data_IF_240804459309
#
_entry.id   IF_240804459309
#
_cell.length_a   1.000
_cell.length_b   1.000
_cell.length_c   1.000
_cell.angle_alpha   90.00
_cell.angle_beta   90.00
_cell.angle_gamma   90.00
#
_symmetry.space_group_name_H-M   'P 1'
#
loop_
_entity.id
_entity.type
_entity.pdbx_description
1 polymer ?
#
# COMPACT_ATOMS: atom_id res chain seq x y z
N UNK A 1 25.91 3.13 -26.50
CA UNK A 1 26.16 2.38 -27.78
C UNK A 1 27.43 1.22 -27.32
N UNK A 2 28.33 1.86 -26.51
CA UNK A 2 29.56 1.11 -26.43
C UNK A 2 29.21 -0.53 -25.15
N UNK A 3 28.44 0.11 -24.13
CA UNK A 3 28.10 -1.17 -23.17
C UNK A 3 27.40 -2.32 -23.31
N UNK A 4 26.51 -2.00 -24.39
CA UNK A 4 25.14 -3.04 -25.02
C UNK A 4 25.98 -4.07 -25.75
N UNK A 5 27.24 -3.71 -26.35
CA UNK A 5 28.20 -4.75 -27.00
C UNK A 5 28.79 -5.80 -26.15
N UNK A 6 29.63 -5.07 -25.29
CA UNK A 6 30.66 -5.55 -24.38
C UNK A 6 29.25 -6.93 -23.30
N UNK A 7 28.60 -6.83 -23.32
CA UNK A 7 27.34 -7.54 -22.55
C UNK A 7 26.78 -8.78 -23.44
N UNK A 8 26.73 -8.29 -24.68
CA UNK A 8 26.39 -9.15 -26.18
C UNK A 8 27.69 -10.14 -25.65
N UNK A 9 28.80 -9.51 -25.91
CA UNK A 9 29.67 -10.64 -26.13
C UNK A 9 30.07 -11.48 -24.95
N UNK A 10 30.34 -10.73 -23.88
CA UNK A 10 29.89 -11.93 -22.70
C UNK A 10 28.49 -12.80 -22.72
N UNK A 11 27.43 -12.97 -22.92
CA UNK A 11 26.49 -13.66 -22.79
C UNK A 11 26.75 -14.85 -24.13
N UNK A 12 27.79 -14.36 -25.23
CA UNK A 12 28.35 -15.06 -26.47
C UNK A 12 29.44 -16.04 -25.55
N UNK A 13 30.19 -15.67 -25.27
CA UNK A 13 31.61 -16.51 -24.50
C UNK A 13 30.62 -17.45 -23.15
N UNK A 14 29.68 -16.68 -22.46
CA UNK A 14 28.81 -17.94 -21.99
C UNK A 14 28.15 -18.64 -22.14
N UNK A 15 27.56 -18.75 -23.40
CA UNK A 15 26.83 -19.62 -24.46
C UNK A 15 27.62 -20.54 -24.91
N UNK A 16 29.44 -20.23 -24.75
CA UNK A 16 30.03 -21.80 -25.63
C UNK A 16 30.45 -22.15 -24.76
N UNK A 17 30.40 -21.82 -23.36
CA UNK A 17 30.68 -22.50 -22.68
C UNK A 17 29.87 -23.00 -21.77
N UNK A 18 28.37 -22.98 -21.59
CA UNK A 18 27.25 -24.00 -21.61
C UNK A 18 27.35 -25.17 -22.46
N UNK A 19 27.36 -25.09 -23.82
CA UNK A 19 27.11 -25.75 -24.56
C UNK A 19 28.31 -27.00 -24.46
N UNK A 20 29.60 -26.58 -24.50
CA UNK A 20 31.06 -27.65 -24.07
C UNK A 20 30.41 -28.39 -22.46
N UNK A 21 29.96 -27.76 -21.97
CA UNK A 21 29.00 -28.28 -20.19
C UNK A 21 27.84 -29.11 -20.56
N UNK A 22 26.68 -28.97 -21.13
CA UNK A 22 25.92 -29.46 -22.33
C UNK A 22 26.24 -30.59 -22.95
N UNK A 23 27.81 -30.69 -23.86
CA UNK A 23 28.31 -31.78 -24.28
C UNK A 23 28.54 -32.69 -23.09
N UNK A 24 29.01 -32.52 -22.54
CA UNK A 24 29.48 -33.05 -21.08
C UNK A 24 28.93 -34.03 -20.13
N UNK A 25 27.51 -33.65 -20.92
CA UNK A 25 26.08 -34.46 -19.98
C UNK A 25 25.19 -33.85 -18.98
N UNK A 26 25.59 -32.66 -18.52
CA UNK A 26 25.43 -31.79 -17.28
C UNK A 26 23.58 -31.31 -17.80
N UNK A 27 22.79 -32.06 -16.82
CA UNK A 27 21.60 -31.89 -17.02
C UNK A 27 20.89 -30.42 -17.21
N UNK A 28 21.39 -29.48 -15.94
CA UNK A 28 21.19 -28.43 -15.53
C UNK A 28 21.55 -27.63 -17.01
N UNK A 29 22.50 -27.71 -17.31
CA UNK A 29 23.38 -26.34 -18.45
C UNK A 29 22.41 -27.38 -19.96
N UNK A 30 22.05 -28.81 -20.07
CA UNK A 30 21.40 -28.83 -21.13
C UNK A 30 20.28 -28.61 -21.27
N UNK A 31 19.36 -28.34 -20.02
CA UNK A 31 18.12 -27.54 -20.20
C UNK A 31 18.29 -25.98 -20.20
N UNK A 32 19.03 -25.18 -19.96
CA UNK A 32 19.53 -24.03 -20.34
C UNK A 32 19.64 -23.94 -21.67
N UNK A 33 20.67 -24.70 -22.08
CA UNK A 33 20.65 -24.52 -23.63
C UNK A 33 19.37 -24.69 -24.75
N UNK A 34 18.88 -25.55 -24.50
CA UNK A 34 17.50 -25.89 -24.96
C UNK A 34 16.31 -25.13 -25.04
N UNK A 35 16.40 -24.23 -23.89
CA UNK A 35 15.80 -23.28 -23.76
C UNK A 35 16.16 -21.87 -24.64
N UNK A 36 17.58 -22.04 -24.71
CA UNK A 36 18.00 -20.60 -25.38
C UNK A 36 17.96 -21.38 -26.85
N UNK A 37 17.65 -22.24 -27.31
CA UNK A 37 18.12 -22.57 -28.74
C UNK A 37 16.27 -22.59 -29.27
N UNK A 38 15.24 -22.52 -27.92
CA UNK A 38 14.02 -22.45 -28.39
C UNK A 38 13.48 -20.82 -28.43
N UNK A 39 14.23 -20.61 -27.66
CA UNK A 39 13.61 -18.99 -27.90
C UNK A 39 14.44 -17.57 -28.78
N UNK A 40 15.88 -18.16 -28.91
CA UNK A 40 17.01 -17.66 -29.47
C UNK A 40 17.61 -16.39 -28.94
N UNK A 41 17.61 -16.64 -27.40
CA UNK A 41 18.24 -15.31 -26.84
C UNK A 41 19.55 -14.96 -26.74
N UNK A 42 20.50 -15.80 -26.68
CA UNK A 42 22.07 -16.02 -26.58
C UNK A 42 22.98 -17.16 -28.30
N UNK A 43 21.75 -17.56 -28.74
CA UNK A 43 21.97 -18.63 -29.92
C UNK A 43 21.06 -18.60 -31.04
N UNK A 44 21.54 -18.31 -32.27
CA UNK A 44 20.32 -18.88 -33.40
C UNK A 44 19.69 -19.84 -32.61
N UNK A 45 18.20 -19.05 -33.07
CA UNK A 45 16.77 -20.48 -33.16
C UNK A 45 16.90 -21.47 -34.03
N UNK A 46 16.89 -22.55 -33.44
CA UNK A 46 16.50 -23.59 -33.89
C UNK A 46 15.43 -24.65 -32.99
N UNK A 47 14.43 -24.90 -33.50
CA UNK A 47 13.32 -25.40 -32.51
C UNK A 47 13.34 -27.25 -32.53
N UNK A 48 13.99 -27.25 -33.78
CA UNK A 48 14.39 -29.10 -34.00
C UNK A 48 15.23 -29.56 -33.03
N UNK A 49 16.67 -28.84 -32.85
CA UNK A 49 17.36 -29.60 -32.38
C UNK A 49 17.02 -29.51 -30.83
N UNK A 50 16.40 -28.04 -30.35
CA UNK A 50 15.68 -28.05 -29.02
C UNK A 50 14.60 -28.78 -28.40
N UNK A 51 14.02 -29.32 -29.69
CA UNK A 51 13.15 -30.73 -29.35
C UNK A 51 14.09 -31.90 -28.58
N UNK A 52 14.55 -32.44 -29.67
CA UNK A 52 15.35 -33.30 -29.12
C UNK A 52 15.83 -33.75 -28.07
N UNK A 53 16.63 -32.34 -27.52
CA UNK A 53 16.80 -32.03 -26.47
C UNK A 53 16.51 -32.26 -25.79
N UNK A 54 14.77 -31.65 -25.51
CA UNK A 54 13.98 -31.91 -24.32
C UNK A 54 13.27 -33.08 -24.48
N UNK A 55 13.52 -33.98 -25.44
CA UNK A 55 12.90 -35.34 -25.55
C UNK A 55 13.87 -36.08 -24.26
N UNK A 56 15.28 -36.02 -24.71
CA UNK A 56 15.98 -36.60 -23.79
C UNK A 56 16.06 -36.26 -22.43
N UNK A 57 15.56 -34.85 -22.27
CA UNK A 57 15.77 -34.72 -20.91
C UNK A 57 14.65 -34.86 -20.22
N UNK A 58 13.47 -34.82 -21.06
CA UNK A 58 12.20 -35.59 -20.82
C UNK A 58 12.12 -37.14 -20.36
N UNK A 59 12.71 -37.84 -20.77
CA UNK A 59 12.98 -39.17 -20.23
C UNK A 59 13.80 -39.43 -19.05
N UNK A 60 14.81 -38.55 -18.87
CA UNK A 60 15.22 -38.66 -17.45
C UNK A 60 14.74 -38.12 -16.51
N UNK A 61 13.65 -37.62 -16.99
CA UNK A 61 12.47 -37.27 -15.93
C UNK A 61 13.01 -35.22 -15.55
N UNK A 62 13.45 -34.53 -16.33
CA UNK A 62 13.23 -33.46 -16.22
C UNK A 62 11.98 -32.46 -16.24
N UNK A 63 11.75 -31.51 -15.46
CA UNK A 63 10.20 -31.09 -15.06
C UNK A 63 10.19 -30.00 -16.22
N UNK A 64 11.32 -29.22 -16.79
CA UNK A 64 11.06 -27.90 -17.27
C UNK A 64 11.46 -28.31 -18.14
N UNK A 65 12.35 -29.61 -18.98
CA UNK A 65 12.12 -30.18 -20.00
C UNK A 65 10.25 -30.85 -20.48
N UNK A 66 9.90 -31.58 -19.23
CA UNK A 66 8.58 -31.96 -20.04
C UNK A 66 7.68 -30.79 -19.82
N UNK A 67 8.04 -29.84 -19.43
CA UNK A 67 7.21 -28.31 -19.47
C UNK A 67 7.33 -27.50 -20.59
N UNK A 68 8.56 -27.68 -21.30
CA UNK A 68 9.25 -27.04 -22.85
C UNK A 68 8.32 -27.67 -23.25
N UNK A 69 8.30 -29.42 -23.42
CA UNK A 69 7.77 -30.45 -24.75
C UNK A 69 6.11 -30.16 -24.62
N UNK A 70 5.42 -30.15 -23.58
CA UNK A 70 3.88 -29.31 -23.26
C UNK A 70 3.59 -27.77 -24.34
N UNK A 71 4.95 -27.24 -24.17
CA UNK A 71 4.69 -25.48 -25.07
C UNK A 71 4.93 -26.14 -26.24
N UNK A 72 5.98 -26.86 -26.72
CA UNK A 72 5.71 -27.25 -28.15
C UNK A 72 4.66 -27.72 -28.68
N UNK A 73 4.03 -28.87 -27.81
CA UNK A 73 2.92 -29.33 -28.16
C UNK A 73 1.65 -28.62 -28.36
N UNK A 74 1.24 -28.00 -27.29
CA UNK A 74 0.30 -26.41 -27.45
C UNK A 74 0.87 -25.55 -28.45
N UNK A 75 1.64 -25.20 -28.82
CA UNK A 75 1.86 -23.74 -30.06
C UNK A 75 2.19 -24.75 -31.70
N UNK A 76 2.21 -25.77 -31.14
CA UNK A 76 2.36 -26.70 -32.94
C UNK A 76 3.85 -26.05 -33.34
N UNK A 77 5.14 -26.17 -32.55
CA UNK A 77 6.15 -25.46 -32.80
C UNK A 77 6.61 -26.78 -33.02
N UNK A 78 7.59 -27.02 -34.27
CA UNK A 78 7.88 -28.66 -34.14
C UNK A 78 7.11 -30.22 -34.52
N UNK A 79 6.06 -29.73 -34.26
CA UNK A 79 5.38 -31.12 -33.71
C UNK A 79 3.77 -30.81 -34.25
N UNK A 80 2.94 -31.65 -34.51
CA UNK A 80 1.56 -31.49 -34.70
C UNK A 80 0.72 -30.90 -33.69
N UNK A 81 0.14 -29.93 -33.73
CA UNK A 81 -0.07 -29.25 -32.72
C UNK A 81 -1.27 -30.56 -31.77
N UNK A 82 -1.39 -30.62 -30.42
CA UNK A 82 -1.89 -30.98 -29.92
C UNK A 82 -2.13 -30.81 -28.33
N UNK A 83 -3.46 -30.15 -27.99
CA UNK A 83 -3.92 -29.90 -26.48
C UNK A 83 -3.65 -30.84 -25.39
N UNK A 84 -4.30 -32.24 -26.01
CA UNK A 84 -4.47 -33.46 -24.90
C UNK A 84 -2.81 -33.72 -24.47
N UNK A 85 -1.40 -33.92 -26.07
CA UNK A 85 -0.55 -34.02 -25.03
C UNK A 85 0.11 -33.18 -24.35
N UNK A 86 -0.02 -31.73 -25.04
CA UNK A 86 0.28 -30.58 -23.86
C UNK A 86 -0.19 -30.84 -22.37
N UNK A 87 -1.25 -30.88 -22.62
CA UNK A 87 -1.83 -30.88 -20.90
C UNK A 87 -0.91 -32.09 -20.03
N UNK A 88 -0.85 -33.86 -20.98
CA UNK A 88 -0.48 -34.45 -20.00
C UNK A 88 1.40 -34.11 -20.02
N UNK A 89 1.99 -33.14 -20.90
CA UNK A 89 3.03 -33.11 -20.39
C UNK A 89 3.51 -31.95 -19.02
N UNK A 90 2.38 -31.04 -19.43
CA UNK A 90 2.31 -30.09 -18.31
C UNK A 90 1.89 -30.68 -17.06
N UNK A 91 1.16 -31.58 -16.65
CA UNK A 91 0.85 -32.58 -15.59
C UNK A 91 1.96 -33.19 -15.19
N UNK A 92 3.16 -33.81 -15.45
CA UNK A 92 4.54 -33.93 -15.13
C UNK A 92 5.14 -33.05 -15.16
N UNK A 93 5.27 -32.25 -15.61
CA UNK A 93 6.08 -30.80 -15.36
C UNK A 93 5.22 -30.26 -13.77
N UNK A 94 4.26 -30.23 -13.38
CA UNK A 94 3.90 -30.01 -11.99
C UNK A 94 3.92 -30.73 -11.32
N UNK A 95 3.91 -32.62 -11.60
CA UNK A 95 4.02 -33.10 -10.22
C UNK A 95 6.02 -33.32 -9.76
N UNK A 96 6.65 -33.15 -10.87
CA UNK A 96 8.12 -32.77 -10.68
C UNK A 96 8.28 -31.47 -10.22
N UNK A 97 7.63 -30.79 -9.85
CA UNK A 97 7.57 -29.41 -8.49
C UNK A 97 7.79 -28.21 -9.83
N UNK A 98 7.70 -28.36 -11.15
CA UNK A 98 8.18 -27.15 -11.87
C UNK A 98 6.32 -26.08 -11.59
N UNK A 99 7.30 -24.76 -11.11
CA UNK A 99 6.16 -23.48 -10.66
C UNK A 99 5.66 -23.06 -11.91
N UNK A 100 6.34 -23.11 -13.27
CA UNK A 100 5.61 -22.77 -14.49
C UNK A 100 4.70 -23.91 -15.09
N UNK A 101 4.63 -24.98 -14.88
CA UNK A 101 4.02 -25.70 -14.95
C UNK A 101 2.41 -26.21 -13.98
N UNK A 102 2.82 -25.28 -13.19
CA UNK A 102 1.61 -24.91 -12.36
C UNK A 102 1.08 -23.75 -12.37
N UNK A 103 1.41 -22.86 -13.31
CA UNK A 103 0.51 -21.86 -13.55
C UNK A 103 0.71 -22.06 -14.80
N UNK A 104 0.46 -22.58 -15.95
CA UNK A 104 -0.11 -23.16 -16.91
C UNK A 104 -1.36 -24.08 -17.03
N UNK A 105 -1.37 -24.78 -15.80
CA UNK A 105 -2.35 -25.57 -15.46
C UNK A 105 -3.16 -25.01 -14.86
N UNK A 106 -3.34 -23.86 -13.64
CA UNK A 106 -3.58 -23.12 -13.42
C UNK A 106 -4.72 -21.98 -14.25
N UNK A 107 -3.42 -21.74 -15.35
CA UNK A 107 -4.24 -20.83 -16.46
C UNK A 107 -5.35 -21.70 -17.43
N UNK A 108 -5.23 -23.16 -17.79
CA UNK A 108 -6.17 -24.15 -18.53
C UNK A 108 -7.46 -24.53 -17.85
N UNK A 109 -7.25 -24.74 -16.62
CA UNK A 109 -8.35 -24.86 -15.79
C UNK A 109 -9.85 -23.32 -15.46
N UNK A 110 -8.88 -22.49 -15.34
CA UNK A 110 -9.54 -21.22 -15.58
C UNK A 110 -9.92 -21.06 -17.21
N UNK A 111 -9.33 -21.23 -18.03
CA UNK A 111 -9.77 -20.77 -19.58
C UNK A 111 -10.30 -21.82 -19.94
N UNK A 112 -10.91 -23.04 -19.27
CA UNK A 112 -11.60 -24.28 -19.77
C UNK A 112 -10.97 -24.79 -20.65
N UNK A 113 -9.29 -24.81 -21.42
CA UNK A 113 -8.74 -25.20 -22.43
C UNK A 113 -8.07 -26.67 -22.72
N UNK A 114 -8.43 -27.52 -23.00
CA UNK A 114 -8.59 -28.98 -22.50
C UNK A 114 -8.65 -29.71 -21.24
N UNK A 115 -9.44 -28.66 -20.61
CA UNK A 115 -9.84 -29.55 -19.38
C UNK A 115 -11.37 -28.90 -19.20
N UNK A 116 -11.76 -29.21 -17.90
CA UNK A 116 -13.32 -28.77 -17.39
C UNK A 116 -13.01 -27.30 -17.08
N UNK A 117 -14.03 -26.32 -16.91
CA UNK A 117 -13.66 -25.20 -16.34
C UNK A 117 -13.42 -25.00 -15.05
N UNK A 118 -12.57 -24.90 -14.20
CA UNK A 118 -12.92 -25.21 -12.57
C UNK A 118 -11.82 -23.75 -11.98
N UNK A 119 -12.77 -22.75 -11.44
CA UNK A 119 -12.12 -21.40 -10.47
C UNK A 119 -11.56 -22.41 -9.14
N UNK A 120 -12.08 -23.47 -8.73
CA UNK A 120 -11.59 -24.24 -7.60
C UNK A 120 -10.18 -24.64 -8.14
N UNK A 121 -10.02 -25.38 -9.10
CA UNK A 121 -9.04 -26.03 -9.18
C UNK A 121 -7.57 -25.48 -10.17
N UNK A 122 -8.17 -23.95 -10.26
CA UNK A 122 -6.58 -22.83 -11.13
C UNK A 122 -6.63 -22.51 -9.54
N UNK A 123 -7.20 -21.90 -8.98
CA UNK A 123 -6.85 -21.81 -7.26
C UNK A 123 -5.80 -21.98 -6.89
N UNK A 124 -6.19 -23.88 -6.59
CA UNK A 124 -5.47 -24.83 -6.10
C UNK A 124 -4.21 -24.53 -6.72
N UNK A 125 -3.69 -24.63 -7.82
CA UNK A 125 -2.63 -24.10 -8.33
C UNK A 125 -1.42 -23.07 -8.61
N UNK A 126 -2.76 -21.87 -8.49
CA UNK A 126 -2.10 -20.92 -7.82
C UNK A 126 -1.34 -20.60 -6.90
N UNK A 127 -2.31 -20.62 -5.79
CA UNK A 127 -1.76 -20.96 -4.59
C UNK A 127 -0.51 -21.47 -4.01
N UNK A 128 0.03 -22.69 -4.49
CA UNK A 128 1.12 -23.31 -4.81
C UNK A 128 1.98 -22.81 -5.30
N UNK A 129 1.79 -22.23 -6.31
CA UNK A 129 2.95 -21.14 -7.32
C UNK A 129 3.29 -19.99 -5.72
N UNK A 130 2.47 -19.11 -5.42
CA UNK A 130 2.52 -17.90 -4.59
C UNK A 130 3.09 -18.58 -3.42
N UNK A 131 3.27 -19.80 -3.02
CA UNK A 131 3.68 -19.75 -1.72
C UNK A 131 4.98 -20.71 -1.68
N UNK A 132 5.21 -20.70 -2.88
CA UNK A 132 6.68 -21.12 -3.39
C UNK A 132 7.89 -19.86 -3.60
N UNK A 133 6.97 -18.82 -4.29
CA UNK A 133 7.57 -17.84 -4.65
C UNK A 133 7.48 -16.81 -3.01
N UNK A 134 6.49 -16.88 -2.57
CA UNK A 134 6.83 -16.55 -1.29
C UNK A 134 7.67 -16.37 -0.29
N UNK A 135 8.34 -18.04 -0.28
CA UNK A 135 9.72 -18.69 0.71
C UNK A 135 10.57 -18.39 -0.38
N UNK A 136 11.03 -17.81 -1.40
CA UNK A 136 12.06 -18.15 -1.94
C UNK A 136 12.50 -16.70 -1.81
N UNK A 137 11.60 -15.30 -1.92
CA UNK A 137 12.02 -14.27 -1.59
C UNK A 137 12.91 -13.84 -0.11
N UNK A 138 13.85 -13.90 -0.08
CA UNK A 138 14.83 -13.40 0.94
C UNK A 138 15.10 -11.88 0.73
N UNK A 139 13.95 -11.24 1.84
CA UNK A 139 14.21 -9.22 1.96
C UNK A 139 15.74 -9.27 2.36
N UNK A 140 16.33 -9.41 2.27
CA UNK A 140 18.12 -9.25 2.11
C UNK A 140 18.09 -8.54 0.68
N UNK A 141 17.77 -7.20 0.89
CA UNK A 141 18.36 -6.37 0.25
C UNK A 141 19.14 -6.82 -1.93
N UNK A 142 18.11 -6.73 -2.57
CA UNK A 142 19.59 -6.90 -4.17
C UNK A 142 18.49 -7.32 -5.19
N UNK A 143 16.78 -7.22 -5.02
CA UNK A 143 16.25 -7.26 -6.91
C UNK A 143 16.01 -6.44 -6.26
N UNK A 144 14.99 -5.68 -6.91
CA UNK A 144 13.42 -5.47 -6.92
C UNK A 144 12.46 -6.02 -7.28
N UNK A 145 12.31 -6.66 -6.49
CA UNK A 145 10.47 -7.25 -6.22
C UNK A 145 10.07 -5.81 -7.06
N UNK A 146 9.35 -6.62 -8.37
CA UNK A 146 8.27 -5.70 -8.93
C UNK A 146 6.80 -5.95 -8.31
N UNK A 147 6.94 -4.87 -7.37
CA UNK A 147 5.66 -4.92 -6.35
C UNK A 147 4.48 -4.45 -7.29
N UNK A 148 4.18 -5.81 -7.56
CA UNK A 148 2.56 -5.81 -8.56
C UNK A 148 1.58 -4.97 -7.07
N UNK A 149 1.34 -4.10 -7.06
CA UNK A 149 0.21 -3.09 -6.80
C UNK A 149 -1.10 -4.13 -7.39
N UNK A 150 -1.67 -4.97 -6.69
CA UNK A 150 -3.10 -5.55 -7.05
C UNK A 150 -3.71 -3.53 -7.63
N UNK A 151 -3.87 -3.39 -8.64
CA UNK A 151 -4.51 -2.46 -8.93
C UNK A 151 -6.24 -2.51 -8.07
N UNK A 152 -6.33 -1.90 -6.81
CA UNK A 152 -7.93 -2.11 -6.65
C UNK A 152 -8.53 -2.12 -7.67
N UNK A 153 -9.40 -2.92 -7.72
CA UNK A 153 -10.08 -2.92 -8.83
C UNK A 153 -11.10 -1.77 -8.85
N UNK A 154 -11.00 -1.22 -10.19
CA UNK A 154 -11.64 -0.19 -10.65
C UNK A 154 -13.03 0.38 -10.12
N UNK A 155 -12.89 1.79 -9.39
CA UNK A 155 -14.81 2.23 -9.50
C UNK A 155 -15.70 1.56 -10.49
N UNK A 156 -16.22 0.73 -9.88
CA UNK A 156 -17.54 0.97 -10.25
C UNK A 156 -18.40 0.97 -9.33
N UNK A 157 -19.38 2.05 -9.51
CA UNK A 157 -20.37 2.46 -8.51
C UNK A 157 -21.29 0.95 -8.71
N UNK A 158 -21.42 0.15 -9.20
CA UNK A 158 -22.10 -0.64 -9.36
C UNK A 158 -22.58 -1.96 -9.44
N UNK A 159 -21.97 -2.94 -8.62
CA UNK A 159 -22.64 -4.38 -8.25
C UNK A 159 -21.71 -4.36 -6.86
N UNK A 160 -22.30 -4.87 -5.51
CA UNK A 160 -21.75 -5.15 -4.47
C UNK A 160 -20.69 -5.65 -4.20
N UNK A 161 -19.23 -4.30 -3.98
CA UNK A 161 -18.11 -4.67 -3.58
C UNK A 161 -17.63 -3.74 -2.71
N UNK A 162 -18.46 -4.21 -1.47
CA UNK A 162 -18.42 -3.61 -0.13
C UNK A 162 -16.85 -4.13 0.80
N UNK A 163 -16.69 -5.37 0.37
CA UNK A 163 -15.97 -6.35 0.81
C UNK A 163 -14.46 -5.97 0.39
N UNK A 164 -13.63 -5.55 0.84
CA UNK A 164 -12.19 -5.96 0.34
C UNK A 164 -12.29 -7.69 0.75
N UNK A 165 -11.95 -8.30 0.05
CA UNK A 165 -12.00 -9.89 0.04
C UNK A 165 -10.69 -10.04 1.74
N UNK A 166 -11.47 -10.68 2.42
CA UNK A 166 -11.15 -11.01 3.64
C UNK A 166 -9.21 -11.54 3.06
N UNK A 167 -8.98 -12.43 2.19
CA UNK A 167 -7.91 -12.17 1.66
C UNK A 167 -6.88 -11.52 1.12
N UNK A 168 -7.33 -9.82 0.14
CA UNK A 168 -6.82 -8.63 0.22
C UNK A 168 -5.91 -8.02 1.53
N UNK A 169 -7.06 -8.31 2.50
CA UNK A 169 -6.68 -7.78 4.22
C UNK A 169 -5.53 -8.52 4.42
N UNK A 170 -5.34 -9.86 4.57
CA UNK A 170 -4.36 -10.97 4.94
C UNK A 170 -3.29 -10.68 4.23
N UNK A 171 -2.88 -10.32 2.67
CA UNK A 171 -2.11 -10.10 1.89
C UNK A 171 -1.61 -8.87 2.64
N UNK A 172 -2.46 -7.87 2.73
CA UNK A 172 -1.94 -6.01 3.50
C UNK A 172 -1.36 -6.13 5.05
N UNK A 173 -1.96 -7.35 5.80
CA UNK A 173 -1.29 -7.90 6.94
C UNK A 173 -0.23 -8.89 7.05
N UNK A 174 -0.19 -9.69 6.13
CA UNK A 174 1.44 -10.21 5.64
C UNK A 174 2.39 -9.35 5.59
N UNK A 175 2.11 -8.39 4.42
CA UNK A 175 3.57 -7.47 4.00
C UNK A 175 3.69 -6.39 5.16
N UNK A 176 2.70 -6.38 6.34
CA UNK A 176 2.97 -5.06 7.44
C UNK A 176 3.90 -5.73 8.53
N UNK A 177 3.87 -7.21 8.52
CA UNK A 177 4.20 -7.98 9.53
C UNK A 177 5.54 -8.02 9.03
N UNK A 178 5.87 -7.95 7.17
CA UNK A 178 6.76 -8.18 6.56
C UNK A 178 7.79 -6.88 6.72
N UNK A 179 7.30 -5.91 7.28
CA UNK A 179 7.91 -4.34 7.38
C UNK A 179 7.89 -3.42 6.42
N UNK A 180 6.37 -3.73 5.80
CA UNK A 180 6.14 -2.81 4.31
C UNK A 180 5.66 -1.59 5.10
N UNK A 181 6.26 -0.22 5.28
CA UNK A 181 5.61 0.75 5.77
C UNK A 181 4.39 1.51 5.27
N UNK A 182 4.40 1.02 4.13
CA UNK A 182 2.86 1.82 2.95
C UNK A 182 1.96 0.61 3.21
N UNK A 183 2.15 -0.62 3.40
CA UNK A 183 0.46 -1.85 4.39
C UNK A 183 0.51 -1.55 5.30
N UNK A 184 1.55 -1.06 6.07
CA UNK A 184 1.37 -0.82 7.49
C UNK A 184 0.49 0.97 7.58
N UNK A 185 0.47 1.64 6.88
CA UNK A 185 -0.47 3.15 7.40
C UNK A 185 -1.62 2.98 6.40
N UNK A 186 -1.64 1.99 5.69
CA UNK A 186 -2.85 1.46 4.65
C UNK A 186 -4.17 1.21 5.56
N UNK A 187 -3.06 -0.08 6.39
CA UNK A 187 -4.20 -0.91 7.49
C UNK A 187 -4.50 -0.13 8.73
N UNK A 188 -3.18 0.90 9.13
CA UNK A 188 -4.07 1.67 10.11
C UNK A 188 -5.08 2.97 9.61
N UNK A 189 -5.40 3.11 8.53
CA UNK A 189 -6.60 3.86 8.04
C UNK A 189 -7.74 3.14 8.26
N UNK A 190 -8.04 1.91 7.50
CA UNK A 190 -9.09 0.71 7.73
C UNK A 190 -8.80 1.05 8.87
N UNK A 191 -8.28 0.13 10.08
CA UNK A 191 -8.92 0.02 11.42
C UNK A 191 -9.18 1.52 12.25
N UNK A 192 -8.37 2.55 11.78
CA UNK A 192 -8.82 3.95 12.25
C UNK A 192 -10.47 4.31 11.69
N UNK A 193 -10.71 4.32 10.40
CA UNK A 193 -11.85 4.91 10.30
C UNK A 193 -13.09 3.69 9.96
N UNK A 194 -12.87 2.61 9.96
CA UNK A 194 -13.89 1.68 10.05
C UNK A 194 -14.32 1.05 8.30
N UNK A 195 -13.91 0.39 7.85
CA UNK A 195 -14.61 -0.03 6.48
C UNK A 195 -14.60 -1.20 5.71
N UNK A 196 -15.04 -1.44 4.68
CA UNK A 196 -14.38 -2.58 3.61
C UNK A 196 -14.14 -3.72 4.45
N UNK A 197 -15.10 -3.97 5.36
CA UNK A 197 -15.20 -5.38 6.23
C UNK A 197 -14.39 -5.10 7.26
N UNK A 198 -13.70 -4.29 7.83
CA UNK A 198 -12.28 -4.29 8.93
C UNK A 198 -13.21 -3.51 10.31
N UNK A 199 -13.38 -4.21 11.08
CA UNK A 199 -13.95 -3.42 12.57
C UNK A 199 -12.96 -2.38 12.61
N UNK A 200 -13.70 -1.46 13.38
CA UNK A 200 -12.81 -0.46 13.72
C UNK A 200 -12.19 -0.30 14.76
N UNK A 201 -10.85 -0.51 15.27
CA UNK A 201 -10.14 -0.39 16.52
C UNK A 201 -8.86 0.43 16.23
N UNK A 202 -9.23 1.18 17.47
CA UNK A 202 -8.35 2.61 17.11
C UNK A 202 -6.60 1.94 18.21
N UNK A 203 -6.82 0.89 19.01
CA UNK A 203 -5.57 0.18 19.41
C UNK A 203 -4.76 -0.20 18.34
N UNK A 204 -5.56 -1.29 17.41
CA UNK A 204 -4.69 -1.82 16.34
C UNK A 204 -4.11 -1.12 15.54
N UNK A 205 -4.76 0.29 15.01
CA UNK A 205 -4.33 1.12 14.21
C UNK A 205 -3.20 2.36 15.29
N UNK A 206 -3.19 2.43 16.07
CA UNK A 206 -1.91 3.30 16.98
C UNK A 206 -0.93 1.93 16.51
N UNK A 207 -0.47 0.21 16.74
CA UNK A 207 -0.07 -0.56 16.62
C UNK A 207 0.94 -0.09 15.35
N UNK A 208 0.06 -0.67 14.44
CA UNK A 208 0.67 0.17 12.92
C UNK A 208 1.16 1.12 12.52
N UNK A 209 0.23 2.37 12.92
CA UNK A 209 1.07 3.65 12.69
C UNK A 209 2.43 3.69 13.50
N UNK A 210 2.44 2.93 14.80
CA UNK A 210 3.51 3.27 15.41
C UNK A 210 4.84 2.34 14.60
N UNK A 211 4.36 1.19 14.06
CA UNK A 211 5.72 0.28 13.45
C UNK A 211 5.93 1.39 11.95
N UNK A 212 4.59 1.97 11.28
CA UNK A 212 5.73 2.89 10.47
C UNK A 212 6.26 3.87 10.81
N UNK A 213 5.78 4.48 11.95
CA UNK A 213 6.74 5.60 12.60
C UNK A 213 8.25 5.41 12.86
N UNK A 214 7.74 4.70 13.36
CA UNK A 214 9.34 3.96 13.72
C UNK A 214 10.54 3.95 12.31
N UNK A 215 9.75 3.18 11.30
CA UNK A 215 10.09 3.16 10.24
C UNK A 215 10.94 4.94 9.63
N UNK A 216 10.28 5.34 9.78
CA UNK A 216 10.16 7.19 9.89
C UNK A 216 9.33 7.38 8.66
N UNK A 217 8.15 6.81 8.84
CA UNK A 217 7.33 7.78 7.69
C UNK A 217 5.95 8.68 8.50
N UNK A 218 6.50 9.85 7.69
CA UNK A 218 5.79 11.04 8.06
C UNK A 218 3.94 11.34 7.98
N UNK A 219 3.53 10.03 7.16
CA UNK A 219 2.12 9.82 7.45
C UNK A 219 1.41 9.29 8.40
N UNK A 220 2.43 7.92 8.96
CA UNK A 220 1.74 7.28 9.90
C UNK A 220 2.11 8.51 11.25
N UNK A 221 3.09 8.99 11.03
CA UNK A 221 2.95 9.96 12.67
C UNK A 221 1.71 11.26 12.48
N UNK A 222 1.20 11.36 11.42
CA UNK A 222 0.58 12.54 11.20
C UNK A 222 -0.94 11.57 11.61
N UNK A 223 -1.07 10.33 11.09
CA UNK A 223 -2.28 9.37 12.09
C UNK A 223 -1.89 9.10 13.72
N UNK A 224 -0.92 8.93 13.96
CA UNK A 224 -0.70 8.68 15.44
C UNK A 224 -1.42 10.09 15.95
N UNK A 225 -0.74 11.20 15.58
CA UNK A 225 -1.45 12.15 16.53
C UNK A 225 -2.76 12.38 16.14
N UNK A 226 -3.48 12.29 15.29
CA UNK A 226 -5.56 11.90 15.54
C UNK A 226 -5.71 11.04 15.86
N UNK A 227 -5.59 9.82 15.54
CA UNK A 227 -5.65 8.66 16.52
C UNK A 227 -5.69 9.13 17.98
N UNK A 228 -4.31 9.94 19.03
CA UNK A 228 -4.19 10.55 20.06
C UNK A 228 -5.47 11.46 20.10
N UNK A 229 -6.04 12.05 19.16
CA UNK A 229 -6.68 13.45 19.34
C UNK A 229 -8.19 12.60 19.89
N UNK A 230 -8.27 11.02 18.72
CA UNK A 230 -9.83 11.02 18.74
C UNK A 230 -10.46 9.57 20.10
N UNK A 231 -8.91 8.99 20.21
CA UNK A 231 -9.23 8.49 21.61
C UNK A 231 -9.06 8.84 22.99
N UNK A 232 -10.38 8.79 23.95
CA UNK A 232 -10.26 9.76 25.15
C UNK A 232 -9.27 8.59 25.98
N UNK A 233 -9.57 6.97 25.58
CA UNK A 233 -9.22 6.22 26.61
C UNK A 233 -7.54 5.22 26.86
N UNK A 234 -6.53 6.06 25.83
CA UNK A 234 -5.25 5.43 26.14
C UNK A 234 -4.44 6.30 26.48
N UNK A 235 -3.88 5.99 27.78
CA UNK A 235 -2.64 6.87 28.30
C UNK A 235 -1.47 6.26 26.77
N UNK A 236 -1.26 7.17 26.01
CA UNK A 236 -0.52 7.08 24.92
C UNK A 236 0.87 7.27 25.36
N UNK A 237 1.78 6.31 25.87
CA UNK A 237 3.54 7.15 26.04
C UNK A 237 4.01 7.42 25.28
N UNK A 238 4.36 8.22 24.74
CA UNK A 238 5.20 8.45 23.36
C UNK A 238 6.42 8.52 24.22
N UNK A 239 7.44 7.82 23.60
CA UNK A 239 9.08 7.56 23.22
C UNK A 239 9.85 9.07 22.68
N UNK A 240 10.60 9.53 23.52
CA UNK A 240 11.16 10.62 23.36
C UNK A 240 11.79 10.81 21.65
N UNK A 241 12.07 9.85 21.16
CA UNK A 241 12.38 9.78 19.21
C UNK A 241 11.44 10.61 18.81
N UNK A 242 10.06 9.93 19.13
CA UNK A 242 8.60 10.25 18.32
C UNK A 242 8.31 11.96 18.17
N UNK A 243 8.39 12.24 20.15
CA UNK A 243 8.27 13.62 20.23
C UNK A 243 9.57 14.82 19.74
N UNK A 244 10.62 13.81 19.41
CA UNK A 244 11.92 14.88 18.21
C UNK A 244 11.69 14.75 16.71
N UNK A 245 10.60 14.15 16.20
CA UNK A 245 10.48 13.91 15.12
C UNK A 245 9.90 14.47 14.39
N UNK A 246 7.93 14.51 15.44
CA UNK A 246 7.13 15.86 15.21
C UNK A 246 7.45 16.75 14.60
N UNK A 247 8.76 17.72 15.44
CA UNK A 247 9.58 18.62 14.93
C UNK A 247 10.06 18.76 14.15
N UNK A 248 10.11 17.54 13.14
CA UNK A 248 10.68 17.97 12.08
C UNK A 248 9.60 18.32 10.38
N UNK A 249 8.91 19.59 10.97
CA UNK A 249 8.00 20.20 9.62
C UNK A 249 6.44 19.24 9.28
N UNK A 250 5.74 18.63 10.16
CA UNK A 250 4.54 17.85 9.71
C UNK A 250 3.72 19.07 10.33
N UNK A 251 2.42 19.53 9.64
CA UNK A 251 1.46 20.16 10.82
C UNK A 251 0.76 19.38 11.53
N UNK A 252 0.61 18.28 10.99
CA UNK A 252 -0.21 17.37 11.81
C UNK A 252 0.18 16.79 13.12
N UNK A 253 1.59 16.91 12.84
CA UNK A 253 2.73 16.24 13.90
C UNK A 253 2.66 16.99 14.90
N UNK A 254 2.84 18.74 14.62
CA UNK A 254 2.83 19.60 15.67
C UNK A 254 1.25 19.99 16.13
N UNK A 255 0.28 19.74 15.62
CA UNK A 255 -0.58 19.86 16.34
C UNK A 255 -1.22 18.93 17.19
N UNK A 256 -0.37 17.80 16.99
CA UNK A 256 -0.84 16.83 17.75
C UNK A 256 -0.35 16.56 19.46
N UNK A 257 1.11 17.55 18.60
CA UNK A 257 1.91 17.36 19.82
C UNK A 257 1.25 18.78 20.74
N UNK A 258 0.66 19.92 20.09
CA UNK A 258 0.23 20.76 21.00
C UNK A 258 -0.95 20.62 21.79
N UNK A 259 -1.72 19.59 21.18
CA UNK A 259 -2.89 18.95 21.86
C UNK A 259 -2.04 17.59 23.14
N UNK A 260 -1.02 17.34 23.21
CA UNK A 260 -0.47 16.16 23.87
C UNK A 260 0.03 17.45 25.25
N UNK A 261 0.68 18.76 25.12
CA UNK A 261 0.81 19.32 25.67
C UNK A 261 -0.24 20.38 26.06
N UNK A 262 -1.51 20.40 25.87
CA UNK A 262 -2.48 21.43 26.30
C UNK A 262 -3.43 20.46 27.34
N UNK A 263 -3.66 19.33 27.23
CA UNK A 263 -4.15 18.10 28.14
C UNK A 263 -3.54 17.09 28.29
N UNK A 264 -2.30 17.18 28.78
CA UNK A 264 -0.90 15.90 29.74
C UNK A 264 -1.10 14.62 28.91
N UNK A 265 -1.38 14.49 27.85
CA UNK A 265 -1.54 13.40 26.89
C UNK A 265 -0.01 13.01 26.98
N UNK A 266 0.99 12.04 27.65
CA UNK A 266 2.30 11.26 27.58
C UNK A 266 3.12 12.64 28.03
N UNK A 267 2.83 13.74 28.20
CA UNK A 267 3.99 14.97 28.22
C UNK A 267 3.20 15.83 29.66
N UNK A 268 3.94 16.47 30.69
CA UNK A 268 3.73 16.97 31.16
C UNK A 268 2.68 18.47 30.81
N UNK A 269 1.87 18.61 31.59
CA UNK A 269 0.88 19.96 31.09
C UNK A 269 1.98 21.47 30.99
N UNK A 270 2.38 22.04 29.74
CA UNK A 270 2.56 23.15 29.16
C UNK A 270 2.20 24.10 28.08
N UNK A 271 0.92 24.81 28.63
CA UNK A 271 0.74 25.52 27.97
C UNK A 271 1.17 26.36 26.66
N UNK A 272 2.44 27.20 27.39
CA UNK A 272 3.20 27.81 26.58
C UNK A 272 4.01 27.02 25.61
N UNK A 273 4.04 25.73 25.25
CA UNK A 273 4.73 25.06 24.41
C UNK A 273 3.08 24.19 24.15
N UNK A 274 2.57 24.12 23.71
CA UNK A 274 1.29 23.87 23.32
C UNK A 274 1.34 25.27 22.40
N UNK A 275 0.90 26.25 23.21
CA UNK A 275 0.98 27.39 21.65
C UNK A 275 1.76 27.33 20.74
N UNK A 276 3.05 27.34 21.31
CA UNK A 276 4.29 26.98 20.34
C UNK A 276 3.98 26.43 19.06
N UNK A 277 3.65 24.92 19.36
CA UNK A 277 3.58 23.88 18.07
C UNK A 277 1.88 24.48 17.52
N UNK A 278 1.17 25.00 18.47
CA UNK A 278 -0.02 25.26 17.26
C UNK A 278 0.26 26.24 16.61
N UNK A 279 1.00 27.59 17.01
CA UNK A 279 1.85 28.60 16.05
C UNK A 279 2.06 28.34 15.17
N UNK A 280 3.32 26.82 14.74
CA UNK A 280 3.93 26.15 13.67
C UNK A 280 3.09 25.94 12.72
N UNK A 281 1.93 24.98 13.50
CA UNK A 281 0.82 24.05 12.38
C UNK A 281 -0.15 25.19 11.69
N UNK A 282 -0.09 26.42 12.36
CA UNK A 282 -1.45 27.21 11.71
C UNK A 282 -0.33 28.16 10.66
N UNK A 283 0.88 28.48 10.69
CA UNK A 283 1.84 28.86 9.68
C UNK A 283 1.59 28.01 8.49
N UNK A 284 1.85 27.12 8.90
CA UNK A 284 1.64 25.64 7.64
C UNK A 284 0.43 25.53 7.20
N UNK A 285 -0.33 26.63 7.69
CA UNK A 285 -2.03 26.43 7.13
C UNK A 285 -2.61 25.09 7.54
N UNK A 286 -2.32 24.17 8.57
CA UNK A 286 -3.14 22.88 9.23
C UNK A 286 -4.39 23.96 10.06
N UNK A 287 -5.66 23.44 9.37
CA UNK A 287 -6.79 24.21 9.65
C UNK A 287 -6.98 23.78 11.48
N UNK A 288 -6.92 22.17 12.16
CA UNK A 288 -6.76 22.44 13.24
C UNK A 288 -6.06 22.86 14.19
N UNK A 289 -4.81 23.23 13.32
CA UNK A 289 -4.16 24.36 14.42
C UNK A 289 -4.22 25.37 14.59
N UNK A 290 -4.62 26.24 13.57
CA UNK A 290 -5.62 27.31 13.55
C UNK A 290 -6.48 27.63 14.42
N UNK A 291 -7.99 26.81 14.24
CA UNK A 291 -8.73 26.33 15.41
C UNK A 291 -8.72 26.26 16.68
N UNK A 292 -7.33 25.43 17.26
CA UNK A 292 -7.20 25.20 18.23
C UNK A 292 -6.47 26.70 19.07
N UNK A 293 -5.61 27.35 18.25
CA UNK A 293 -5.18 28.71 18.67
C UNK A 293 -6.16 29.60 19.00
N UNK A 294 -7.11 29.65 18.15
CA UNK A 294 -8.37 30.34 18.38
C UNK A 294 -9.25 30.86 19.75
N UNK A 295 -9.19 29.02 19.74
CA UNK A 295 -9.77 28.05 21.32
C UNK A 295 -9.00 28.79 22.40
N UNK A 296 -7.49 28.76 22.47
CA UNK A 296 -6.57 29.12 23.31
C UNK A 296 -6.69 30.86 23.63
N UNK A 297 -7.06 31.43 22.89
CA UNK A 297 -6.86 32.90 22.32
C UNK A 297 -8.47 33.58 23.32
N UNK A 298 -9.36 32.73 22.78
CA UNK A 298 -11.43 32.88 23.31
C UNK A 298 -11.07 32.67 24.63
N UNK A 299 -10.78 31.63 24.92
CA UNK A 299 -10.95 31.84 26.59
C UNK A 299 -9.83 31.83 27.36
N UNK A 300 -8.53 32.13 26.95
CA UNK A 300 -7.75 32.70 27.77
C UNK A 300 -6.62 32.09 28.21
N UNK A 301 -6.49 30.48 27.39
CA UNK A 301 -5.44 28.85 27.89
C UNK A 301 -4.07 29.48 27.78
N UNK A 302 -3.16 29.67 29.00
CA UNK A 302 -2.03 29.73 27.90
C UNK A 302 -1.53 31.03 27.74
N UNK A 303 -2.59 31.92 27.49
CA UNK A 303 -2.42 32.95 26.69
C UNK A 303 -3.51 34.21 27.81
N UNK A 304 -2.92 35.41 27.54
CA UNK A 304 -4.26 36.55 27.96
C UNK A 304 -5.39 36.47 26.82
N UNK A 305 -6.41 36.54 27.49
CA UNK A 305 -7.66 36.41 26.09
C UNK A 305 -7.63 37.42 25.37
N UNK A 306 -7.45 37.40 24.43
CA UNK A 306 -7.20 38.16 22.91
C UNK A 306 -8.23 38.11 21.97
N UNK A 307 -9.68 38.42 22.11
CA UNK A 307 -10.72 37.97 21.00
C UNK A 307 -10.54 38.66 19.93
N UNK A 308 -9.30 39.88 19.82
CA UNK A 308 -9.36 40.04 18.22
C UNK A 308 -8.24 38.96 17.48
N UNK A 309 -7.21 38.25 17.91
CA UNK A 309 -6.64 36.64 17.97
C UNK A 309 -7.71 35.72 17.30
N UNK A 310 -8.30 35.69 18.66
CA UNK A 310 -9.27 34.60 18.37
C UNK A 310 -10.09 34.29 16.74
N UNK A 311 -10.32 35.60 16.66
CA UNK A 311 -11.50 35.73 15.09
C UNK A 311 -10.52 35.63 14.11
N UNK A 312 -9.54 36.46 14.24
CA UNK A 312 -8.48 36.26 13.36
C UNK A 312 -8.28 34.73 12.91
N UNK A 313 -7.76 33.78 14.30
CA UNK A 313 -7.68 32.22 13.69
C UNK A 313 -8.65 31.58 13.02
N UNK A 314 -9.86 32.32 13.32
CA UNK A 314 -11.52 31.10 13.58
C UNK A 314 -11.54 31.62 12.31
N UNK A 315 -11.37 32.66 11.37
CA UNK A 315 -11.61 33.59 9.96
C UNK A 315 -10.96 32.40 9.18
N UNK A 316 -9.91 32.16 9.34
CA UNK A 316 -8.38 31.74 8.52
C UNK A 316 -9.25 30.05 8.66
N UNK A 317 -9.29 29.30 9.77
CA UNK A 317 -10.22 27.81 10.04
C UNK A 317 -11.34 27.54 9.24
N UNK A 318 -12.05 28.88 9.37
CA UNK A 318 -13.75 28.90 8.50
C UNK A 318 -12.94 28.98 6.67
N UNK A 319 -12.47 30.00 6.51
CA UNK A 319 -11.62 30.14 5.00
C UNK A 319 -11.83 28.54 4.31
N UNK A 320 -11.02 27.82 5.30
CA UNK A 320 -10.62 26.39 4.93
C UNK A 320 -12.01 25.29 4.98
N UNK A 321 -13.07 25.82 5.12
CA UNK A 321 -14.34 24.92 5.18
C UNK A 321 -14.23 24.20 6.45
N UNK A 322 -13.58 24.30 8.11
CA UNK A 322 -14.04 23.79 8.91
C UNK A 322 -15.34 24.00 9.85
N UNK A 323 -16.22 23.57 9.66
CA UNK A 323 -17.56 23.54 10.61
C UNK A 323 -17.35 24.19 12.13
N UNK A 324 -16.52 23.85 12.92
CA UNK A 324 -16.34 24.14 14.16
C UNK A 324 -16.02 25.60 14.52
N UNK A 325 -15.27 26.14 13.06
CA UNK A 325 -14.62 27.24 13.04
C UNK A 325 -15.85 28.30 12.64
N UNK A 326 -16.74 28.56 12.06
CA UNK A 326 -17.99 28.44 11.44
C UNK A 326 -18.68 29.00 13.04
N UNK A 327 -18.93 27.74 13.55
CA UNK A 327 -19.94 27.34 14.62
C UNK A 327 -19.04 28.86 16.08
N UNK A 328 -17.71 28.71 16.10
CA UNK A 328 -17.20 29.41 17.24
C UNK A 328 -17.76 30.97 16.54
N UNK A 329 -17.12 31.09 15.20
CA UNK A 329 -17.22 33.16 14.79
C UNK A 329 -18.89 33.13 15.21
N UNK A 330 -20.16 32.44 14.48
CA UNK A 330 -20.89 32.79 14.55
C UNK A 330 -21.67 32.57 16.55
N UNK A 331 -21.16 32.00 17.38
CA UNK A 331 -20.93 32.60 18.33
C UNK A 331 -20.52 33.74 19.07
N UNK A 332 -19.56 34.08 18.52
CA UNK A 332 -19.09 35.71 18.77
C UNK A 332 -19.69 36.76 18.46
N UNK A 333 -20.16 36.65 16.55
CA UNK A 333 -21.03 37.44 16.76
C UNK A 333 -22.19 37.48 17.35
N UNK A 334 -22.84 36.57 17.76
CA UNK A 334 -23.94 36.57 18.35
C UNK A 334 -24.16 37.13 19.71
N UNK A 335 -22.67 36.76 21.09
CA UNK A 335 -22.83 37.35 21.62
C UNK A 335 -21.84 39.02 21.74
N UNK A 336 -20.92 39.34 20.77
CA UNK A 336 -20.49 40.26 20.87
C UNK A 336 -18.86 40.36 21.30
N UNK A 337 -18.60 39.50 21.55
CA UNK A 337 -17.24 39.14 21.93
C UNK A 337 -16.56 39.07 20.83
N UNK A 338 -15.46 40.36 20.75
CA UNK A 338 -14.42 41.09 20.22
C UNK A 338 -14.44 41.56 18.30
N UNK A 339 -16.06 41.65 18.65
CA UNK A 339 -16.99 42.03 17.60
C UNK A 339 -18.15 42.91 17.75
N UNK A 340 -18.99 43.41 17.13
CA UNK A 340 -19.98 44.00 16.89
C UNK A 340 -21.75 43.43 17.09
N UNK A 341 -22.37 42.95 17.88
CA UNK A 341 -22.99 42.17 17.69
C UNK A 341 -23.94 42.29 16.87
N UNK A 342 -23.75 41.06 15.86
CA UNK A 342 -24.79 41.04 14.90
C UNK A 342 -25.44 39.66 14.49
N UNK A 343 -26.81 39.63 15.12
CA UNK A 343 -27.46 38.27 15.02
C UNK A 343 -27.43 38.00 13.11
N UNK A 344 -27.53 38.80 12.16
CA UNK A 344 -27.41 38.28 10.57
C UNK A 344 -26.01 37.71 10.43
N UNK A 345 -24.86 38.44 10.63
CA UNK A 345 -23.98 37.68 10.36
C UNK A 345 -23.74 36.45 11.25
N UNK A 346 -24.14 36.40 12.34
CA UNK A 346 -24.02 34.72 12.75
C UNK A 346 -24.73 33.92 12.42
N UNK A 347 -26.10 33.75 11.55
CA UNK A 347 -26.63 33.06 10.67
C UNK A 347 -26.16 32.98 9.86
N UNK A 348 -26.23 33.87 9.18
CA UNK A 348 -24.93 33.68 7.88
C UNK A 348 -23.69 32.98 7.46
N UNK A 349 -23.03 32.92 8.94
CA UNK A 349 -21.58 32.52 8.90
C UNK A 349 -21.82 31.17 9.64
N UNK A 350 -23.05 30.69 9.68
CA UNK A 350 -23.80 29.08 10.59
C UNK A 350 -23.57 28.33 9.43
N UNK A 351 -24.27 29.10 7.99
CA UNK A 351 -24.66 28.42 6.89
C UNK A 351 -24.05 29.07 5.28
N UNK A 352 -22.83 28.23 5.39
CA UNK A 352 -21.97 29.16 4.11
C UNK A 352 -22.71 28.33 3.04
N UNK A 353 -24.48 28.66 2.67
CA UNK A 353 -24.97 27.88 1.24
C UNK A 353 -26.37 27.81 0.90
N UNK A 354 -26.82 28.33 2.31
CA UNK A 354 -28.04 27.95 1.88
C UNK A 354 -28.32 29.26 2.18
N UNK A 355 -28.89 30.20 0.71
CA UNK A 355 -29.81 31.35 0.63
C UNK A 355 -31.37 30.45 1.18
N UNK A 356 -31.71 30.88 2.12
CA UNK A 356 -33.33 30.42 2.90
C UNK A 356 -33.53 31.18 4.30
N UNK A 357 -34.81 31.07 4.59
CA UNK A 357 -35.39 32.60 5.33
C UNK A 357 -35.31 32.29 6.95
N UNK A 358 -34.52 31.63 7.73
CA UNK A 358 -34.08 31.61 8.48
C UNK A 358 -34.17 32.95 9.65
N UNK A 359 -34.62 33.84 9.04
CA UNK A 359 -34.59 35.10 10.30
C UNK A 359 -35.38 35.42 11.10
N UNK A 360 -36.19 34.22 11.67
CA UNK A 360 -37.07 34.95 12.66
C UNK A 360 -37.32 34.15 13.91
N UNK A 361 -35.75 33.76 14.48
CA UNK A 361 -36.11 32.86 16.09
C UNK A 361 -34.75 33.58 16.45
N UNK A 362 -34.77 34.43 17.00
CA UNK A 362 -33.99 35.19 18.25
C UNK A 362 -35.02 35.17 19.44
#
# INVERSE_FOLDING_TARGET
LFPLAEEQAQQRLQAEELLKVAEKGHQKAMEKVAYAMLFGDYMNQNVTKAKEMFEKLAIEGSPKAQTALGFLYAAGLGVNSSQAKALVYYTFGALGGNLVAHMILGYRYWGGVGVPQSCESALTHYRLVANQVASDVSLTGGSAVQRIRLLDEVENPGSTSGMLEEDLIQYYQFLAEKGDVQAQVGLGQLHLHGGRGVEQNHQRAYDYFTQAANAGNTHAMAFLGKVSEMSECVVIHYPSHLLAFFIQGNPVGQSGLGMAYLYGRGVPVNYELALKYFQKAAEQGWVDGQLQLGTMYYNGIGVKRDYKQALKFFNLASQAGHILAFYNLAQMHATGTGVMRSCHTAVEVRHPGAASPFSLLC
#
